data_IF_952535708412
#
_entry.id   IF_952535708412
#
_cell.length_a   1.000
_cell.length_b   1.000
_cell.length_c   1.000
_cell.angle_alpha   90.00
_cell.angle_beta   90.00
_cell.angle_gamma   90.00
#
_symmetry.space_group_name_H-M   'P 1'
#
loop_
_entity.id
_entity.type
_entity.pdbx_description
1 polymer ?
#
# COMPACT_ATOMS: atom_id res chain seq x y z
N UNK A 1 36.51 6.92 -5.80
CA UNK A 1 35.51 7.05 -4.35
C UNK A 1 35.25 5.43 -4.02
N UNK A 2 35.31 4.92 -2.70
CA UNK A 2 34.73 3.11 -2.69
C UNK A 2 33.16 3.26 -2.78
N UNK A 3 33.06 2.40 -3.15
CA UNK A 3 31.65 1.98 -3.22
C UNK A 3 31.29 0.44 -2.20
N UNK A 4 29.81 0.57 -1.66
CA UNK A 4 29.86 -0.09 -0.69
C UNK A 4 28.14 -0.90 -0.51
N UNK A 5 28.35 -2.13 -0.51
CA UNK A 5 27.02 -2.75 -0.34
C UNK A 5 25.90 -2.05 0.67
N UNK A 6 24.43 -1.51 0.92
CA UNK A 6 23.83 -1.26 1.35
C UNK A 6 22.84 -2.45 1.42
N UNK A 7 22.28 -2.72 2.82
CA UNK A 7 21.13 -3.75 2.64
C UNK A 7 19.58 -3.03 2.46
N UNK A 8 19.37 -3.07 1.73
CA UNK A 8 17.81 -3.10 1.10
C UNK A 8 17.19 -3.74 1.27
N UNK A 9 15.85 -3.05 1.87
CA UNK A 9 14.69 -4.47 2.12
C UNK A 9 13.86 -4.51 0.80
N UNK A 10 13.23 -5.77 0.56
CA UNK A 10 12.94 -6.03 -0.44
C UNK A 10 11.84 -5.28 -0.67
N UNK A 11 11.64 -4.92 -2.11
CA UNK A 11 10.28 -4.47 -2.58
C UNK A 11 9.05 -4.71 -1.98
N UNK A 12 7.89 -3.81 -1.68
CA UNK A 12 6.68 -4.32 -1.53
C UNK A 12 6.21 -4.29 -2.72
N UNK A 13 4.73 -5.80 -2.39
CA UNK A 13 3.94 -5.63 -3.05
C UNK A 13 2.77 -4.56 -3.54
N UNK A 14 2.11 -3.83 -4.42
CA UNK A 14 1.29 -3.25 -4.38
C UNK A 14 -0.41 -4.52 -3.48
N UNK A 15 -0.74 -3.50 -3.33
CA UNK A 15 -2.58 -3.46 -2.70
C UNK A 15 -3.42 -3.60 -3.57
N UNK A 16 -4.03 -4.83 -4.15
CA UNK A 16 -4.73 -5.82 -4.32
C UNK A 16 -5.89 -5.56 -4.33
N UNK A 17 -6.86 -5.56 -5.43
CA UNK A 17 -8.43 -6.07 -5.04
C UNK A 17 -8.92 -7.18 -5.25
N UNK A 18 -9.37 -8.23 -4.17
CA UNK A 18 -9.45 -9.82 -4.56
C UNK A 18 -10.04 -9.81 -5.67
N UNK A 19 -11.17 -9.27 -6.24
CA UNK A 19 -11.74 -9.15 -7.05
C UNK A 19 -11.56 -9.18 -8.57
N UNK A 20 -10.62 -7.83 -8.83
CA UNK A 20 -10.17 -7.46 -9.83
C UNK A 20 -8.87 -7.73 -10.31
N UNK A 21 -7.95 -7.86 -9.61
CA UNK A 21 -6.48 -8.05 -9.01
C UNK A 21 -6.19 -6.99 -9.02
N UNK A 22 -6.61 -5.38 -9.62
CA UNK A 22 -6.25 -4.42 -10.05
C UNK A 22 -5.73 -3.65 -8.62
N UNK A 23 -4.56 -2.61 -8.88
CA UNK A 23 -4.47 -2.00 -7.57
C UNK A 23 -5.39 -1.11 -7.09
N UNK A 24 -4.87 -1.01 -5.60
CA UNK A 24 -5.86 -0.21 -4.87
C UNK A 24 -5.26 1.47 -5.43
N UNK A 25 -6.17 2.50 -5.53
CA UNK A 25 -5.57 4.14 -5.83
C UNK A 25 -5.63 4.45 -4.24
N UNK A 26 -4.84 5.29 -3.92
CA UNK A 26 -4.89 6.29 -3.02
C UNK A 26 -3.66 5.19 -1.93
N UNK A 27 -3.67 4.41 -1.98
CA UNK A 27 -3.10 3.60 -0.64
C UNK A 27 -1.31 3.40 -1.69
N UNK A 28 -0.57 3.42 -0.57
CA UNK A 28 1.19 3.55 -1.14
C UNK A 28 1.64 1.87 -0.76
N UNK A 29 2.65 1.99 -1.79
CA UNK A 29 3.13 0.37 -1.79
C UNK A 29 4.20 0.65 -0.52
N UNK A 30 4.09 0.07 0.06
CA UNK A 30 4.84 -0.09 1.61
C UNK A 30 5.05 -1.52 2.43
N UNK A 31 5.69 -2.10 2.87
CA UNK A 31 6.29 -3.13 3.70
C UNK A 31 5.32 -2.83 4.64
N UNK A 32 4.71 -4.24 5.61
CA UNK A 32 3.99 -4.20 6.86
C UNK A 32 4.43 -3.34 7.81
N UNK A 33 5.72 -3.19 8.16
CA UNK A 33 6.04 -2.64 9.20
C UNK A 33 5.95 -1.20 8.90
N UNK A 34 6.15 -0.72 7.56
CA UNK A 34 6.02 0.65 7.61
C UNK A 34 4.53 1.11 7.84
N UNK A 35 3.54 0.09 7.57
CA UNK A 35 2.09 0.39 7.84
C UNK A 35 1.78 0.75 9.57
N UNK A 36 2.48 0.31 9.89
CA UNK A 36 2.50 0.81 11.57
C UNK A 36 2.07 1.78 11.41
N UNK A 37 0.65 1.95 12.32
CA UNK A 37 -0.18 3.56 13.19
C UNK A 37 1.05 4.59 13.72
N UNK A 38 2.21 4.20 14.42
CA UNK A 38 3.25 5.01 14.98
C UNK A 38 3.75 6.00 13.66
N UNK A 39 3.96 4.81 12.94
CA UNK A 39 5.24 5.77 11.20
C UNK A 39 4.00 6.39 10.34
N UNK A 40 2.61 5.65 9.78
CA UNK A 40 1.75 5.98 8.68
C UNK A 40 0.51 6.81 9.68
N UNK A 41 0.18 7.74 9.54
CA UNK A 41 -1.21 8.40 9.70
C UNK A 41 -2.51 7.64 8.93
N UNK A 42 -3.43 7.83 9.79
CA UNK A 42 -4.74 6.80 9.27
C UNK A 42 -5.18 7.03 7.62
N UNK A 43 -5.46 8.27 7.47
CA UNK A 43 -5.41 8.97 6.12
C UNK A 43 -5.12 8.30 5.02
N UNK A 44 -3.53 8.17 5.17
CA UNK A 44 -2.70 7.59 4.37
C UNK A 44 -2.88 6.32 3.77
N UNK A 45 -3.09 5.38 5.06
CA UNK A 45 -3.50 3.85 4.90
C UNK A 45 -5.04 3.71 4.42
N UNK A 46 -5.95 4.61 4.35
CA UNK A 46 -7.77 4.08 4.09
C UNK A 46 -8.09 5.12 3.02
N UNK A 47 -8.92 4.76 2.20
CA UNK A 47 -9.53 5.27 1.33
C UNK A 47 -11.19 5.73 1.74
N UNK A 48 -11.73 7.26 1.75
CA UNK A 48 -12.84 7.66 2.48
C UNK A 48 -14.11 7.07 1.04
N UNK A 49 -14.45 5.83 1.33
CA UNK A 49 -15.35 5.66 0.31
C UNK A 49 -15.53 3.86 1.17
N UNK A 50 -16.51 3.49 0.35
CA UNK A 50 -17.25 2.10 0.92
C UNK A 50 -16.00 1.29 0.24
N UNK A 51 -15.86 0.03 1.09
CA UNK A 51 -14.41 -0.60 1.11
C UNK A 51 -13.10 0.12 0.65
N UNK A 52 -12.92 1.13 1.12
CA UNK A 52 -11.85 2.11 0.51
C UNK A 52 -10.30 1.31 0.33
N UNK A 53 -10.28 0.42 1.27
CA UNK A 53 -8.86 -0.61 1.19
C UNK A 53 -8.80 -1.78 1.05
N UNK A 54 -9.80 -2.89 0.39
CA UNK A 54 -10.28 -3.66 -0.70
C UNK A 54 -10.91 -3.83 -1.60
N UNK A 55 -11.72 -3.03 -2.17
CA UNK A 55 -11.93 -2.41 -3.27
C UNK A 55 -11.29 -1.39 -4.22
N UNK A 56 -11.27 -1.71 -5.53
CA UNK A 56 -10.53 -0.80 -6.23
C UNK A 56 -12.23 -0.22 -7.17
N UNK A 57 -11.85 1.32 -6.97
CA UNK A 57 -13.06 2.32 -6.88
C UNK A 57 -14.05 1.55 -7.84
N UNK A 58 -13.91 1.08 -9.23
CA UNK A 58 -15.05 0.98 -10.20
C UNK A 58 -15.61 0.15 -10.16
N UNK A 59 -15.20 -1.00 -9.20
CA UNK A 59 -15.95 -2.17 -8.30
C UNK A 59 -16.88 -1.77 -7.34
N UNK A 60 -16.93 -0.88 -6.86
CA UNK A 60 -17.69 -0.60 -5.69
C UNK A 60 -19.14 -0.61 -6.30
N UNK A 61 -19.99 -1.31 -6.14
CA UNK A 61 -21.36 -1.41 -7.06
C UNK A 61 -21.95 0.07 -6.92
#
# INVERSE_FOLDING_TARGET
GRNFYQRTPKRASRPKCPVTGKRIQGIPHLRSTEYKGSRLSRNRRTVNRAYGGVLSGPKII
#
